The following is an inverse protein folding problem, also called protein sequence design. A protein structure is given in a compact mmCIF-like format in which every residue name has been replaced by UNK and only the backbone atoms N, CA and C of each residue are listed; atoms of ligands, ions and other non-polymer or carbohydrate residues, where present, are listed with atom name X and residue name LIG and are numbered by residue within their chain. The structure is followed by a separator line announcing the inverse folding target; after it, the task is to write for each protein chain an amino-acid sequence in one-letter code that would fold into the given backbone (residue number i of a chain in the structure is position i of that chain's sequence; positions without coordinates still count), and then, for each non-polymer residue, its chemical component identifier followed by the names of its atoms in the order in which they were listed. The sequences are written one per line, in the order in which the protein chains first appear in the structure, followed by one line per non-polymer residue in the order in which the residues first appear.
data_IF_484463479547
#
_entry.id   IF_484463479547
#
_cell.length_a   1.000
_cell.length_b   1.000
_cell.length_c   1.000
_cell.angle_alpha   90.00
_cell.angle_beta   90.00
_cell.angle_gamma   90.00
#
_symmetry.space_group_name_H-M   'P 1'
#
loop_
_entity.id
_entity.type
_entity.pdbx_description
1 polymer ?
#
# COMPACT_ATOMS: atom_id res chain seq x y z
N UNK A 1 19.29 -25.92 2.76
CA UNK A 1 17.89 -25.42 3.31
C UNK A 1 17.71 -25.78 4.66
N UNK A 2 17.83 -24.65 6.02
CA UNK A 2 17.55 -25.01 7.67
C UNK A 2 16.00 -25.82 6.92
N UNK A 3 16.12 -26.95 8.30
CA UNK A 3 14.61 -27.40 8.33
C UNK A 3 13.76 -26.91 8.60
N UNK A 4 12.76 -26.16 7.56
CA UNK A 4 11.77 -25.85 7.74
C UNK A 4 10.63 -25.87 8.95
N UNK A 5 10.41 -25.36 10.43
CA UNK A 5 9.70 -25.08 11.39
C UNK A 5 7.69 -24.66 10.74
N UNK A 6 7.02 -24.97 10.41
CA UNK A 6 5.76 -25.03 10.08
C UNK A 6 5.30 -24.27 11.39
N UNK A 7 5.37 -25.23 12.88
CA UNK A 7 5.06 -24.08 13.87
C UNK A 7 5.66 -22.26 14.18
N UNK A 8 6.57 -21.95 13.85
CA UNK A 8 7.40 -20.91 13.90
C UNK A 8 6.09 -20.12 12.97
N UNK A 9 4.87 -20.33 12.54
CA UNK A 9 4.36 -19.20 11.52
C UNK A 9 2.77 -19.26 12.70
N UNK A 10 2.75 -20.26 13.34
CA UNK A 10 1.71 -19.97 14.24
C UNK A 10 1.50 -18.05 14.92
N UNK A 11 2.26 -17.39 15.60
CA UNK A 11 1.80 -16.22 15.77
C UNK A 11 1.25 -15.14 14.48
N UNK A 12 1.71 -15.44 13.13
CA UNK A 12 0.68 -15.03 12.12
C UNK A 12 -0.61 -15.29 12.21
N UNK A 13 -0.95 -16.89 12.79
CA UNK A 13 -2.35 -17.81 12.76
C UNK A 13 -2.97 -16.64 13.84
N UNK A 14 -2.52 -16.45 15.72
CA UNK A 14 -2.66 -15.56 16.19
C UNK A 14 -3.46 -14.38 15.97
N UNK A 15 -2.48 -13.94 15.18
CA UNK A 15 -2.90 -12.59 14.74
C UNK A 15 -4.03 -12.08 13.94
N UNK A 16 -4.12 -13.33 12.97
CA UNK A 16 -5.23 -13.31 12.10
C UNK A 16 -6.78 -13.12 12.59
N UNK A 17 -6.46 -14.43 13.55
CA UNK A 17 -7.51 -15.42 14.12
C UNK A 17 -7.95 -13.76 15.00
N UNK A 18 -6.80 -13.02 16.02
CA UNK A 18 -7.55 -12.03 16.82
C UNK A 18 -8.29 -10.86 15.83
N UNK A 19 -7.63 -10.75 15.09
CA UNK A 19 -7.63 -9.32 14.07
C UNK A 19 -9.05 -9.69 13.23
N UNK A 20 -8.73 -10.83 12.37
CA UNK A 20 -10.62 -10.93 11.63
C UNK A 20 -11.11 -11.61 12.08
N UNK A 21 -10.41 -12.85 12.92
CA UNK A 21 -11.67 -13.74 13.71
C UNK A 21 -12.52 -13.27 14.62
N UNK A 22 -12.10 -11.87 15.47
CA UNK A 22 -12.94 -11.00 16.32
C UNK A 22 -13.50 -9.55 15.85
N UNK A 23 -12.88 -9.60 14.89
CA UNK A 23 -13.64 -8.18 14.10
C UNK A 23 -14.70 -9.02 12.95
N UNK A 24 -14.60 -10.02 12.04
CA UNK A 24 -15.99 -10.62 11.97
C UNK A 24 -17.09 -10.88 13.23
N UNK A 25 -16.57 -11.47 14.07
CA UNK A 25 -17.42 -12.31 15.27
C UNK A 25 -17.91 -10.71 15.21
N UNK A 26 -17.26 -9.65 15.66
CA UNK A 26 -18.09 -8.30 16.55
C UNK A 26 -18.76 -7.39 15.47
N UNK A 27 -18.40 -7.64 13.83
CA UNK A 27 -19.28 -6.56 12.80
C UNK A 27 -20.38 -7.73 12.05
N UNK A 28 -20.66 -8.98 11.98
CA UNK A 28 -21.53 -9.91 11.46
C UNK A 28 -22.04 -11.16 12.36
N UNK A 29 -21.56 -10.93 13.53
CA UNK A 29 -22.51 -12.12 14.27
C UNK A 29 -23.04 -11.44 15.83
N UNK A 30 -22.01 -10.63 15.95
CA UNK A 30 -22.73 -9.51 16.90
C UNK A 30 -24.15 -8.11 16.23
N UNK A 31 -23.53 -8.02 15.46
CA UNK A 31 -24.11 -6.30 14.99
C UNK A 31 -23.54 -5.41 15.38
N UNK A 32 -22.30 -5.21 15.96
CA UNK A 32 -21.50 -4.14 16.29
C UNK A 32 -21.30 -3.27 15.25
N UNK A 33 -22.13 -2.28 15.36
CA UNK A 33 -21.76 -0.81 14.03
C UNK A 33 -19.69 -0.84 14.38
N UNK A 34 -19.53 -1.14 13.20
CA UNK A 34 -17.92 -0.82 13.05
C UNK A 34 -17.28 -1.54 13.87
N UNK A 35 -17.37 -3.37 13.98
CA UNK A 35 -16.96 -4.03 14.68
C UNK A 35 -15.54 -4.04 14.84
N UNK A 36 -14.66 -4.02 13.64
CA UNK A 36 -13.65 -3.98 13.32
C UNK A 36 -12.82 -2.92 13.73
N UNK A 37 -13.39 -1.82 14.20
CA UNK A 37 -12.27 -0.76 15.13
C UNK A 37 -12.05 -1.05 16.62
N UNK A 38 -13.36 -2.31 17.00
CA UNK A 38 -13.21 -2.14 18.30
C UNK A 38 -12.13 -3.67 18.47
N UNK A 39 -11.17 -4.18 17.71
CA UNK A 39 -10.13 -4.82 17.78
C UNK A 39 -9.14 -3.96 17.72
N UNK A 40 -7.93 -3.30 18.60
CA UNK A 40 -6.71 -2.45 18.03
C UNK A 40 -6.29 -3.37 17.40
N UNK A 41 -5.89 -3.29 16.53
CA UNK A 41 -4.32 -3.70 15.93
C UNK A 41 -3.03 -3.99 16.26
N UNK A 42 -2.56 -3.22 17.18
CA UNK A 42 -1.38 -3.09 17.72
C UNK A 42 -1.30 -4.11 18.81
N UNK A 43 -2.69 -4.17 19.59
CA UNK A 43 -2.83 -5.28 20.47
C UNK A 43 -3.05 -6.69 19.87
N UNK A 44 -3.82 -7.00 18.54
CA UNK A 44 -3.29 -8.21 18.21
C UNK A 44 -1.84 -8.44 17.71
N UNK A 45 -1.29 -7.23 17.38
CA UNK A 45 0.30 -7.88 16.85
C UNK A 45 1.22 -8.38 18.01
N UNK A 46 0.90 -7.23 19.40
CA UNK A 46 1.65 -7.39 20.49
C UNK A 46 1.48 -8.75 21.19
N UNK A 47 0.11 -9.47 21.18
CA UNK A 47 -0.48 -10.64 21.39
C UNK A 47 0.53 -11.62 20.22
N UNK A 48 0.04 -11.35 19.42
CA UNK A 48 1.51 -12.98 18.44
C UNK A 48 2.84 -12.77 18.48
N UNK A 49 3.54 -11.49 18.89
CA UNK A 49 4.55 -11.18 19.15
C UNK A 49 4.86 -12.14 20.71
N UNK A 50 4.17 -11.77 21.41
CA UNK A 50 4.05 -12.42 22.92
C UNK A 50 4.33 -13.73 22.53
N UNK A 51 3.38 -14.25 21.48
CA UNK A 51 2.97 -15.93 21.03
C UNK A 51 4.64 -16.67 20.78
N UNK A 52 4.99 -15.43 19.78
CA UNK A 52 6.90 -15.76 18.97
C UNK A 52 7.63 -15.82 19.94
N UNK A 53 7.77 -15.19 21.14
CA UNK A 53 8.60 -15.28 22.25
C UNK A 53 8.37 -15.98 22.68
N UNK A 54 7.51 -16.92 23.29
CA UNK A 54 7.39 -18.03 23.75
C UNK A 54 7.48 -19.24 22.76
N UNK A 55 7.48 -19.58 22.00
CA UNK A 55 7.92 -20.30 21.05
C UNK A 55 9.16 -21.28 20.86
N UNK A 56 9.75 -20.46 21.13
CA UNK A 56 11.34 -20.97 20.99
C UNK A 56 12.32 -20.59 22.63
N UNK A 57 12.32 -21.34 23.29
CA UNK A 57 12.57 -21.88 24.57
C UNK A 57 14.05 -21.88 24.40
N UNK A 58 14.74 -22.39 23.49
CA UNK A 58 16.28 -22.27 23.50
C UNK A 58 17.12 -20.61 23.42
N UNK A 59 16.36 -19.58 22.78
CA UNK A 59 16.52 -18.52 22.79
C UNK A 59 16.47 -17.96 24.03
N UNK A 60 17.43 -17.11 24.50
CA UNK A 60 16.51 -15.96 25.94
C UNK A 60 16.18 -14.80 25.62
N UNK A 61 15.63 -14.32 26.22
CA UNK A 61 14.75 -12.86 25.52
C UNK A 61 15.68 -11.97 25.10
N UNK A 62 17.04 -11.70 25.41
CA UNK A 62 17.90 -10.56 25.37
C UNK A 62 18.31 -11.25 23.31
N UNK A 63 18.41 -12.23 23.10
CA UNK A 63 18.64 -12.74 22.47
C UNK A 63 17.11 -12.40 20.99
N UNK A 64 16.42 -12.84 21.49
CA UNK A 64 15.00 -12.40 21.36
C UNK A 64 14.92 -10.93 20.26
N UNK A 65 14.99 -10.18 21.78
CA UNK A 65 15.23 -8.77 21.80
C UNK A 65 16.04 -8.30 20.14
N UNK A 66 17.59 -8.55 20.50
CA UNK A 66 18.45 -8.49 19.69
C UNK A 66 18.02 -8.92 17.62
N UNK A 67 17.01 -9.71 18.25
CA UNK A 67 16.92 -10.44 16.63
C UNK A 67 15.47 -9.59 16.03
N UNK A 68 14.54 -8.96 17.03
CA UNK A 68 13.15 -8.06 16.77
C UNK A 68 14.45 -6.67 16.45
N UNK A 69 14.99 -6.40 17.24
CA UNK A 69 15.53 -4.96 16.60
C UNK A 69 16.33 -4.57 15.38
N UNK A 70 16.82 -5.99 15.26
CA UNK A 70 18.01 -6.68 13.69
C UNK A 70 16.61 -6.31 12.61
N UNK A 71 15.25 -6.37 12.61
CA UNK A 71 14.39 -6.92 11.83
C UNK A 71 13.69 -5.43 12.01
N UNK A 72 13.60 -4.60 13.06
CA UNK A 72 13.09 -3.13 12.65
C UNK A 72 14.03 -2.44 12.47
N UNK A 73 15.21 -2.25 12.62
CA UNK A 73 16.62 -1.62 11.63
C UNK A 73 16.27 -1.63 10.40
N UNK A 74 15.73 -2.71 9.81
CA UNK A 74 15.73 -2.78 8.29
C UNK A 74 15.44 -1.45 7.46
N UNK A 75 16.35 -1.16 6.95
CA UNK A 75 16.74 0.37 5.60
C UNK A 75 15.14 0.31 5.14
N UNK A 76 13.79 -0.74 4.98
CA UNK A 76 12.82 -0.03 4.32
C UNK A 76 12.21 0.01 5.25
N UNK A 77 11.51 -0.01 6.68
CA UNK A 77 11.05 -0.33 7.70
C UNK A 77 11.42 1.43 8.15
N UNK A 78 12.85 1.92 8.36
CA UNK A 78 12.83 2.91 8.70
C UNK A 78 12.60 4.55 7.56
N UNK A 79 12.71 3.82 6.35
CA UNK A 79 12.10 4.83 5.22
C UNK A 79 10.58 4.80 5.57
N UNK A 80 9.79 3.90 5.64
CA UNK A 80 8.50 3.84 5.94
C UNK A 80 8.22 4.94 6.85
N UNK A 81 8.86 4.75 7.84
CA UNK A 81 8.33 5.42 9.57
C UNK A 81 8.25 7.44 8.74
N UNK A 82 9.79 7.43 8.30
CA UNK A 82 9.79 8.77 7.96
C UNK A 82 9.19 9.36 6.95
N UNK A 83 8.48 8.44 6.02
CA UNK A 83 7.14 8.90 5.18
C UNK A 83 6.18 9.14 5.94
N UNK A 84 5.72 7.94 6.36
CA UNK A 84 4.49 8.16 7.41
C UNK A 84 4.46 9.60 8.27
N UNK A 85 5.51 9.80 9.05
CA UNK A 85 5.56 10.77 9.96
C UNK A 85 5.94 12.47 9.36
N UNK A 86 6.55 12.34 8.16
CA UNK A 86 6.39 13.36 7.02
C UNK A 86 5.13 13.78 6.28
N UNK A 87 4.27 12.49 6.01
CA UNK A 87 2.75 12.49 5.41
C UNK A 87 2.06 13.13 6.33
N UNK A 88 2.08 12.88 8.12
CA UNK A 88 1.03 13.14 9.20
C UNK A 88 1.75 14.98 9.36
N UNK A 89 2.52 15.10 9.34
CA UNK A 89 3.24 16.57 9.24
C UNK A 89 2.56 16.98 8.27
N UNK A 90 2.71 16.50 7.06
CA UNK A 90 2.39 17.60 5.70
C UNK A 90 0.65 17.96 5.82
N UNK A 91 0.10 16.56 6.17
CA UNK A 91 -1.70 16.91 6.68
C UNK A 91 -1.71 18.09 7.92
N UNK A 92 -1.12 17.65 8.43
CA UNK A 92 -1.24 19.16 10.40
C UNK A 92 -1.27 20.70 9.08
N UNK A 93 -0.04 20.37 8.75
CA UNK A 93 0.28 22.16 8.13
C UNK A 93 -0.58 22.15 6.83
N UNK A 94 -0.99 22.00 5.71
CA UNK A 94 -1.63 22.29 5.05
C UNK A 94 -3.50 21.96 5.14
N UNK A 95 -3.88 21.32 6.27
CA UNK A 95 -5.05 21.12 6.91
C UNK A 95 -6.24 20.68 5.58
N UNK A 96 -7.09 20.29 6.74
CA UNK A 96 -8.15 20.18 5.62
C UNK A 96 -8.92 21.23 4.67
N UNK A 97 -9.14 22.32 4.39
CA UNK A 97 -8.94 23.77 3.59
C UNK A 97 -8.60 23.39 2.43
N UNK A 98 -7.09 23.32 2.59
CA UNK A 98 -5.92 23.02 0.85
C UNK A 98 -6.75 21.93 0.34
N UNK A 99 -7.07 21.10 1.22
CA UNK A 99 -7.21 19.68 0.28
C UNK A 99 -8.79 19.89 -0.24
N UNK A 100 -9.66 20.42 0.79
CA UNK A 100 -10.89 21.51 -0.23
C UNK A 100 -10.86 22.33 -0.95
N UNK A 101 -9.78 23.46 -0.77
CA UNK A 101 -9.15 24.23 -2.39
C UNK A 101 -8.87 23.62 -3.71
N UNK A 102 -8.32 22.44 -3.32
CA UNK A 102 -7.40 21.55 -4.23
C UNK A 102 -8.79 20.90 -4.96
N UNK A 103 -9.87 20.26 -4.11
CA UNK A 103 -11.11 19.38 -4.69
C UNK A 103 -11.53 20.52 -5.71
N UNK A 104 -12.36 21.62 -4.82
CA UNK A 104 -13.31 22.70 -5.44
C UNK A 104 -12.43 23.25 -7.08
N UNK A 105 -11.16 23.86 -6.68
CA UNK A 105 -10.28 23.79 -8.40
C UNK A 105 -10.51 22.94 -9.25
N UNK A 106 -10.51 21.62 -8.98
CA UNK A 106 -10.16 20.48 -10.16
C UNK A 106 -12.08 20.51 -10.37
N UNK A 107 -12.71 20.50 -9.54
CA UNK A 107 -13.82 20.49 -9.85
C UNK A 107 -14.94 21.88 -10.97
N UNK A 108 -14.13 22.76 -10.90
CA UNK A 108 -14.38 24.15 -11.06
C UNK A 108 -13.54 24.05 -12.87
N UNK A 109 -12.81 23.09 -13.13
CA UNK A 109 -11.91 22.61 -14.28
C UNK A 109 -12.57 21.56 -14.71
N UNK A 110 -13.30 20.45 -13.55
CA UNK A 110 -13.69 18.94 -14.75
C UNK A 110 -15.00 18.77 -14.71
N UNK A 111 -15.51 18.80 -15.79
CA UNK A 111 -17.30 18.01 -14.57
C UNK A 111 -16.84 16.97 -13.33
N UNK A 112 -17.84 17.10 -12.73
CA UNK A 112 -17.66 16.06 -11.55
C UNK A 112 -18.28 14.42 -11.42
N UNK A 113 -18.10 13.81 -12.68
CA UNK A 113 -18.56 12.38 -13.37
C UNK A 113 -17.23 12.12 -13.69
N UNK A 114 -16.15 13.23 -13.69
CA UNK A 114 -14.46 12.79 -14.42
C UNK A 114 -13.54 12.63 -13.17
N UNK A 115 -14.11 13.58 -11.78
CA UNK A 115 -13.27 13.68 -11.15
C UNK A 115 -12.49 12.39 -10.66
N UNK A 116 -13.25 11.67 -9.98
CA UNK A 116 -12.59 10.17 -9.55
C UNK A 116 -11.36 9.67 -10.62
N UNK A 117 -12.21 9.44 -12.16
CA UNK A 117 -11.55 8.99 -12.89
C UNK A 117 -10.22 9.98 -13.04
N UNK A 118 -9.98 11.14 -12.74
CA UNK A 118 -9.27 12.18 -12.76
C UNK A 118 -7.77 11.67 -11.25
N UNK A 119 -8.54 11.17 -10.36
CA UNK A 119 -7.75 11.17 -9.46
C UNK A 119 -7.29 9.72 -9.76
N UNK A 120 -7.61 8.65 -10.13
CA UNK A 120 -7.03 7.61 -10.61
C UNK A 120 -5.97 7.61 -11.71
N UNK A 121 -5.70 8.61 -12.76
CA UNK A 121 -5.09 8.87 -13.45
C UNK A 121 -3.55 9.25 -12.99
N UNK A 122 -4.39 10.49 -12.85
CA UNK A 122 -2.99 11.48 -11.63
C UNK A 122 -2.30 10.47 -10.78
N UNK A 123 -2.92 9.69 -10.07
CA UNK A 123 -2.24 8.61 -9.08
C UNK A 123 -1.34 7.76 -9.96
N UNK A 124 -2.07 7.08 -11.09
CA UNK A 124 -0.98 6.80 -11.65
C UNK A 124 0.35 6.89 -12.17
N UNK A 125 0.00 8.13 -12.76
CA UNK A 125 1.47 8.92 -12.85
C UNK A 125 2.66 9.83 -12.10
N UNK A 126 2.07 10.15 -11.19
CA UNK A 126 2.44 10.13 -10.11
C UNK A 126 3.64 9.16 -9.62
N UNK A 127 2.74 8.17 -9.15
CA UNK A 127 3.53 6.43 -8.32
C UNK A 127 4.22 5.88 -9.47
N UNK A 128 4.26 6.18 -10.82
CA UNK A 128 4.98 6.19 -11.45
C UNK A 128 6.30 6.58 -11.86
N UNK A 129 6.39 7.72 -11.77
CA UNK A 129 7.19 8.85 -11.40
C UNK A 129 8.15 8.45 -9.89
N UNK A 130 7.32 8.27 -9.07
CA UNK A 130 7.62 8.34 -7.23
C UNK A 130 8.49 7.37 -6.79
N UNK A 131 7.92 6.00 -7.74
CA UNK A 131 8.34 4.81 -7.81
C UNK A 131 7.50 3.94 -6.25
N UNK A 132 6.44 4.30 -5.94
CA UNK A 132 5.97 4.59 -4.52
C UNK A 132 4.30 4.71 -4.27
N UNK A 133 3.64 3.58 -4.29
CA UNK A 133 2.11 3.84 -4.00
C UNK A 133 1.95 4.19 -2.51
N UNK A 134 2.63 3.65 -1.45
CA UNK A 134 2.92 4.56 -0.27
C UNK A 134 2.58 5.82 -0.39
N UNK A 135 3.54 6.30 -0.64
CA UNK A 135 3.40 7.78 -0.90
C UNK A 135 2.81 8.65 -1.81
N UNK A 136 2.21 8.22 -2.79
CA UNK A 136 1.35 8.18 -3.45
C UNK A 136 -0.08 8.36 -2.72
N UNK A 137 -0.29 7.07 -2.43
CA UNK A 137 -1.96 7.39 -1.81
C UNK A 137 -1.55 8.16 -0.47
N UNK A 138 -0.60 8.42 0.22
CA UNK A 138 0.04 9.53 1.23
C UNK A 138 -0.61 10.74 0.05
N UNK A 139 0.01 11.36 -0.37
CA UNK A 139 0.06 12.38 -1.10
C UNK A 139 -1.58 12.99 -1.57
N UNK A 140 -2.56 11.71 -2.37
CA UNK A 140 -3.39 12.07 -3.04
C UNK A 140 -4.95 12.09 -2.32
N UNK A 141 -4.31 10.82 -0.86
CA UNK A 141 -5.98 10.60 -0.33
C UNK A 141 -6.37 11.51 0.26
N UNK A 142 -5.96 12.94 0.76
CA UNK A 142 -6.62 13.79 1.17
C UNK A 142 -7.57 14.74 0.07
N UNK A 143 -7.10 14.71 -1.23
CA UNK A 143 -7.75 15.71 -1.85
C UNK A 143 -9.26 14.65 -2.69
N UNK A 144 -8.61 13.11 -2.25
CA UNK A 144 -10.05 12.15 -2.72
C UNK A 144 -11.04 12.31 -1.07
N UNK A 145 -10.50 12.51 -0.17
CA UNK A 145 -11.56 12.80 0.66
C UNK A 145 -12.24 14.24 0.69
N UNK A 146 -11.41 15.18 -0.36
CA UNK A 146 -12.57 16.24 -0.34
C UNK A 146 -13.08 16.51 -1.37
N UNK A 147 -13.05 15.75 -2.38
CA UNK A 147 -13.46 15.45 -3.26
C UNK A 147 -14.77 14.90 -3.57
N UNK A 148 -14.29 13.76 -2.66
CA UNK A 148 -15.84 12.86 -2.25
C UNK A 148 -17.21 13.99 -1.65
N UNK A 149 -16.46 14.92 -0.51
CA UNK A 149 -17.22 15.87 0.33
C UNK A 149 -17.63 16.93 -1.30
N UNK A 150 -16.92 17.13 -1.64
CA UNK A 150 -17.29 18.21 -2.78
C UNK A 150 -18.29 17.66 -3.84
N UNK A 151 -18.30 16.38 -4.55
CA UNK A 151 -19.34 16.30 -5.58
C UNK A 151 -20.28 15.02 -4.87
N UNK A 152 -20.03 14.84 -3.58
CA UNK A 152 -21.45 13.56 -3.17
C UNK A 152 -20.53 12.22 -3.78
N UNK A 153 -19.98 11.98 -4.03
CA UNK A 153 -19.63 10.63 -4.51
C UNK A 153 -18.64 9.78 -3.01
N UNK A 154 -18.84 8.47 -3.34
CA UNK A 154 -19.07 7.93 -1.91
C UNK A 154 -17.28 7.82 -1.62
N UNK A 155 -16.49 7.69 -0.03
CA UNK A 155 -15.67 8.28 0.23
C UNK A 155 -14.42 7.48 0.03
N UNK A 156 -15.12 6.17 -0.24
CA UNK A 156 -14.38 4.45 -0.05
C UNK A 156 -14.04 4.36 -1.60
N UNK A 157 -15.12 4.99 -2.49
CA UNK A 157 -14.77 4.94 -4.16
C UNK A 157 -13.69 6.11 -4.63
N UNK A 158 -13.68 6.96 -3.98
CA UNK A 158 -12.46 8.16 -4.54
C UNK A 158 -11.44 7.69 -3.71
N UNK A 159 -11.47 6.75 -2.54
CA UNK A 159 -9.98 6.32 -1.72
C UNK A 159 -9.93 5.38 -2.41
N UNK A 160 -9.94 4.35 -2.83
CA UNK A 160 -9.57 2.97 -3.74
C UNK A 160 -9.30 3.36 -4.91
N UNK A 161 -10.16 4.30 -5.95
CA UNK A 161 -9.59 5.03 -6.81
C UNK A 161 -8.00 5.42 -6.78
N UNK A 162 -7.98 6.24 -5.72
CA UNK A 162 -6.62 6.73 -5.79
C UNK A 162 -5.53 5.36 -5.36
N UNK A 163 -6.03 4.55 -4.66
CA UNK A 163 -5.13 3.47 -4.47
C UNK A 163 -4.73 2.39 -5.58
N UNK A 164 -5.92 2.00 -6.36
CA UNK A 164 -6.10 1.34 -7.68
C UNK A 164 -4.77 2.03 -8.79
N UNK A 165 -4.84 3.28 -8.79
CA UNK A 165 -3.74 4.00 -9.34
C UNK A 165 -2.44 3.99 -9.27
N UNK A 166 -2.49 4.59 -7.55
CA UNK A 166 -0.76 4.29 -7.02
C UNK A 166 -0.30 3.04 -7.38
N UNK A 167 -1.23 1.73 -7.03
CA UNK A 167 -0.54 0.51 -6.89
C UNK A 167 -0.07 0.09 -8.70
N UNK A 168 -1.10 0.23 -9.49
CA UNK A 168 -0.65 0.62 -11.12
C UNK A 168 0.91 1.38 -11.37
N UNK A 169 0.82 2.36 -10.65
CA UNK A 169 2.17 3.24 -11.37
C UNK A 169 3.41 2.19 -10.44
N UNK A 170 3.30 2.25 -9.05
CA UNK A 170 4.59 1.56 -8.76
C UNK A 170 4.51 0.02 -9.19
N UNK A 171 3.58 -0.78 -9.85
CA UNK A 171 3.90 -2.07 -10.29
C UNK A 171 4.89 -1.74 -11.95
N UNK A 172 4.66 -0.42 -12.22
CA UNK A 172 4.90 -0.05 -13.28
C UNK A 172 6.43 0.63 -13.33
N UNK A 173 6.16 1.45 -12.33
CA UNK A 173 7.94 1.93 -11.72
C UNK A 173 9.16 1.44 -12.52
N UNK A 174 10.06 2.05 -12.90
CA UNK A 174 11.35 1.78 -13.28
C UNK A 174 12.27 2.12 -12.03
N UNK A 175 11.89 2.62 -11.26
CA UNK A 175 12.54 3.44 -9.55
C UNK A 175 11.78 2.73 -8.33
N UNK A 176 10.61 1.77 -8.48
CA UNK A 176 10.15 1.46 -7.86
C UNK A 176 11.35 0.55 -6.64
N UNK A 177 10.67 0.24 -5.59
CA UNK A 177 11.67 -0.62 -4.49
C UNK A 177 11.13 -2.32 -4.73
N UNK A 178 10.30 -2.04 -5.33
CA UNK A 178 9.32 -4.03 -5.46
C UNK A 178 9.97 -4.01 -6.73
N UNK A 179 9.94 -3.19 -7.71
CA UNK A 179 10.70 -3.38 -8.83
C UNK A 179 12.36 -3.56 -9.16
N UNK A 180 12.94 -3.04 -8.13
CA UNK A 180 14.70 -3.10 -7.88
C UNK A 180 14.56 -4.06 -6.73
N UNK A 181 13.94 -5.01 -6.23
CA UNK A 181 14.20 -5.96 -5.06
C UNK A 181 13.52 -7.04 -6.18
N UNK A 182 12.55 -7.03 -7.22
CA UNK A 182 12.29 -8.63 -7.88
C UNK A 182 13.55 -8.63 -9.27
N UNK A 183 14.05 -7.50 -9.58
CA UNK A 183 14.81 -7.64 -10.85
C UNK A 183 16.53 -7.88 -9.87
N UNK A 184 16.41 -7.42 -9.31
CA UNK A 184 17.80 -7.81 -8.55
C UNK A 184 17.44 -8.71 -7.89
N UNK A 185 16.67 -9.64 -7.41
CA UNK A 185 17.02 -10.90 -7.45
C UNK A 185 16.94 -11.68 -8.12
N UNK A 186 16.53 -11.84 -9.07
CA UNK A 186 15.83 -12.94 -10.27
C UNK A 186 17.15 -12.76 -11.19
N UNK A 187 17.85 -11.51 -11.42
CA UNK A 187 19.08 -11.43 -11.97
C UNK A 187 18.30 -10.95 -13.61
N UNK A 188 17.21 -9.55 -13.55
CA UNK A 188 17.27 -9.63 -14.91
C UNK A 188 16.89 -7.80 -14.80
N UNK A 189 17.13 -7.16 -16.29
CA UNK A 189 17.36 -5.73 -16.38
C UNK A 189 15.62 -5.57 -15.82
N UNK A 190 15.66 -4.10 -15.17
CA UNK A 190 13.74 -3.64 -15.33
C UNK A 190 13.84 -3.47 -16.38
N UNK A 191 14.09 -2.63 -17.48
CA UNK A 191 13.34 -2.70 -18.51
C UNK A 191 12.52 -3.87 -18.81
N UNK A 192 13.25 -5.23 -18.92
CA UNK A 192 12.52 -6.20 -19.42
C UNK A 192 10.87 -6.98 -18.67
N UNK A 193 11.77 -6.35 -17.13
CA UNK A 193 10.54 -6.59 -16.44
C UNK A 193 9.38 -5.69 -16.99
N UNK A 194 9.43 -4.66 -16.76
CA UNK A 194 8.66 -3.68 -17.16
C UNK A 194 7.82 -3.43 -18.24
N UNK A 195 8.56 -4.32 -19.70
CA UNK A 195 7.63 -4.80 -21.03
C UNK A 195 6.93 -5.92 -20.42
N UNK A 196 7.10 -7.08 -19.53
CA UNK A 196 6.38 -8.26 -19.47
C UNK A 196 5.49 -7.68 -18.62
N UNK A 197 5.53 -7.14 -17.75
CA UNK A 197 4.80 -6.40 -16.71
C UNK A 197 3.38 -5.53 -17.57
N UNK A 198 3.70 -4.55 -18.02
CA UNK A 198 3.15 -3.37 -19.27
C UNK A 198 1.74 -4.37 -19.58
N UNK A 199 2.07 -5.34 -20.06
CA UNK A 199 1.15 -6.39 -20.93
C UNK A 199 -0.14 -6.92 -19.79
N UNK A 200 0.50 -6.88 -18.78
CA UNK A 200 -0.41 -7.52 -17.40
C UNK A 200 -1.48 -6.38 -16.87
N UNK A 201 -0.14 -5.28 -16.39
CA UNK A 201 -0.65 -3.92 -15.73
C UNK A 201 -1.79 -3.25 -16.20
N UNK A 202 -1.33 -2.85 -17.71
CA UNK A 202 -2.18 -1.74 -18.46
C UNK A 202 -3.65 -2.47 -18.79
N UNK A 203 -3.93 -3.44 -18.94
CA UNK A 203 -5.59 -4.13 -19.18
C UNK A 203 -6.35 -3.73 -18.05
N UNK A 204 -5.74 -4.42 -16.78
CA UNK A 204 -6.27 -4.07 -15.74
C UNK A 204 -6.88 -2.61 -15.35
N UNK A 205 -5.11 -1.83 -15.68
CA UNK A 205 -5.82 -0.50 -15.72
C UNK A 205 -7.06 0.33 -16.23
N UNK A 206 -7.02 -0.07 -17.51
CA UNK A 206 -7.73 0.05 -18.62
C UNK A 206 -9.36 -0.03 -18.08
N UNK A 207 -9.31 -1.26 -17.71
CA UNK A 207 -10.92 -2.18 -17.23
C UNK A 207 -11.00 -1.48 -16.01
N UNK A 208 -10.14 -0.81 -15.15
CA UNK A 208 -10.64 0.18 -13.93
C UNK A 208 -10.53 1.36 -14.17
N UNK A 209 -10.55 2.10 -15.11
CA UNK A 209 -10.84 2.94 -15.43
C UNK A 209 -12.18 3.28 -16.19
N UNK A 210 -12.99 2.17 -16.78
CA UNK A 210 -13.61 2.00 -17.96
C UNK A 210 -14.72 1.68 -16.72
N UNK A 211 -14.25 1.00 -15.28
CA UNK A 211 -15.53 0.72 -14.26
C UNK A 211 -15.85 1.91 -13.68
N UNK A 212 -14.42 2.80 -13.26
CA UNK A 212 -14.76 3.54 -12.59
C UNK A 212 -15.45 4.91 -13.56
N UNK A 213 -15.51 5.26 -14.99
CA UNK A 213 -16.32 5.95 -15.32
C UNK A 213 -17.74 5.29 -15.65
N UNK A 214 -18.24 3.86 -15.80
CA UNK A 214 -19.35 3.36 -15.44
C UNK A 214 -20.09 4.04 -14.63
N UNK A 215 -19.39 3.52 -12.97
CA UNK A 215 -19.84 4.15 -11.95
C UNK A 215 -20.20 5.59 -11.40
N UNK A 216 -19.01 6.71 -11.81
CA UNK A 216 -19.37 7.54 -11.98
C UNK A 216 -20.69 8.34 -12.59
N UNK A 217 -20.79 7.54 -13.68
CA UNK A 217 -22.11 8.06 -14.35
C UNK A 217 -23.19 7.31 -13.88
N UNK A 218 -23.44 6.46 -13.34
CA UNK A 218 -24.31 5.68 -12.73
C UNK A 218 -24.86 6.62 -11.06
N UNK A 219 -23.88 6.80 -10.70
CA UNK A 219 -23.74 7.89 -9.35
C UNK A 219 -24.96 8.84 -9.76
N UNK A 220 -25.99 9.11 -8.68
CA UNK A 220 -27.04 10.80 -8.90
C UNK A 220 -26.20 11.81 -8.11
N UNK A 221 -25.17 12.52 -8.91
CA UNK A 221 -24.47 13.53 -8.10
C UNK A 221 -25.42 14.85 -7.42
N UNK A 222 -25.47 14.99 -6.15
CA UNK A 222 -26.13 15.74 -5.38
C UNK A 222 -25.63 17.45 -6.19
N UNK A 223 -26.59 18.12 -6.44
CA UNK A 223 -26.00 19.32 -7.14
C UNK A 223 -25.46 20.35 -6.47
N UNK A 224 -23.86 20.43 -7.49
CA UNK A 224 -22.48 21.40 -7.10
C UNK A 224 -22.86 22.17 -6.17
N UNK A 225 -22.46 21.92 -5.12
CA UNK A 225 -22.25 23.50 -3.98
C UNK A 225 -20.59 23.44 -4.46
N UNK A 226 -20.33 24.59 -5.41
CA UNK A 226 -18.78 25.06 -5.52
C UNK A 226 -19.18 26.05 -4.52
N UNK A 227 -18.36 25.78 -3.55
CA UNK A 227 -17.68 26.79 -2.21
C UNK A 227 -16.25 27.37 -3.35
N UNK A 228 -16.30 28.57 -2.63
CA UNK A 228 -14.62 29.37 -3.00
C UNK A 228 -14.09 28.83 -2.27
N UNK A 229 -13.19 28.71 -3.04
CA UNK A 229 -11.70 28.21 -2.74
C UNK A 229 -10.38 29.43 -2.88
N UNK A 230 -9.52 29.23 -2.16
CA UNK A 230 -8.05 30.25 -2.32
C UNK A 230 -7.09 29.40 -2.98
N UNK A 231 -6.77 29.76 -4.21
CA UNK A 231 -5.34 29.11 -4.94
C UNK A 231 -4.04 29.45 -4.35
N UNK A 232 -3.62 30.00 -3.28
CA UNK A 232 -2.61 30.37 -2.76
C UNK A 232 -2.73 28.53 -1.66
N UNK A 233 -3.62 28.24 -1.07
CA UNK A 233 -3.77 26.95 -0.70
C UNK A 233 -4.05 25.87 -1.78
N UNK A 234 -3.67 25.77 -2.67
CA UNK A 234 -3.74 24.67 -3.62
C UNK A 234 -2.11 24.91 -3.97
N UNK A 235 -1.34 25.51 -4.09
CA UNK A 235 0.08 25.75 -4.06
C UNK A 235 1.16 24.47 -3.76
N UNK A 236 0.74 24.09 -2.45
CA UNK A 236 1.63 23.31 -1.70
C UNK A 236 1.03 22.02 -2.51
N UNK A 237 0.08 21.59 -2.86
CA UNK A 237 -0.25 20.50 -3.57
C UNK A 237 0.33 20.23 -4.58
N UNK A 238 0.16 21.21 -5.67
CA UNK A 238 0.43 21.37 -6.73
C UNK A 238 2.18 21.45 -7.09
N UNK A 239 2.97 22.32 -5.76
CA UNK A 239 4.65 21.62 -5.64
C UNK A 239 4.74 20.49 -5.70
N UNK A 240 4.09 19.43 -4.61
CA UNK A 240 3.93 18.04 -4.19
C UNK A 240 3.43 17.33 -5.47
N UNK A 241 2.56 17.42 -5.98
CA UNK A 241 2.69 16.54 -7.60
C UNK A 241 3.57 16.71 -8.44
N UNK A 242 4.14 18.14 -9.01
CA UNK A 242 4.83 18.41 -9.84
C UNK A 242 6.26 17.60 -9.10
N UNK A 243 6.88 17.85 -8.34
CA UNK A 243 7.54 16.83 -7.69
C UNK A 243 7.89 15.52 -7.43
N UNK A 244 6.81 15.22 -7.62
CA UNK A 244 5.98 13.56 -7.82
C UNK A 244 6.06 13.17 -9.13
N UNK A 245 5.90 13.99 -10.22
CA UNK A 245 5.61 13.58 -11.63
C UNK A 245 7.49 13.70 -12.21
N UNK A 246 7.98 14.85 -11.56
CA UNK A 246 9.31 14.53 -11.92
C UNK A 246 9.89 13.78 -11.15
N UNK A 247 10.00 12.67 -10.47
CA UNK A 247 10.57 11.37 -9.84
C UNK A 247 11.60 11.77 -8.62
N UNK A 248 11.20 13.48 -7.66
CA UNK A 248 11.81 13.48 -6.66
C UNK A 248 11.48 12.41 -5.73
N UNK A 249 12.92 12.52 -4.80
CA UNK A 249 12.32 11.29 -3.80
C UNK A 249 11.03 11.89 -2.47
N UNK A 250 9.99 10.88 -2.34
CA UNK A 250 8.69 11.25 -1.52
C UNK A 250 9.09 12.21 -0.51
N UNK A 251 10.31 11.83 -0.03
CA UNK A 251 10.49 12.49 1.53
C UNK A 251 10.82 13.81 0.95
N UNK A 252 11.48 14.33 -0.09
CA UNK A 252 11.95 15.60 -0.19
C UNK A 252 10.92 16.14 -0.80
N UNK A 253 9.84 15.49 -1.58
CA UNK A 253 8.31 16.05 -1.73
C UNK A 253 8.01 16.67 -0.69
N UNK A 254 7.46 15.68 0.37
CA UNK A 254 6.60 16.07 1.34
C UNK A 254 7.45 16.86 2.54
N UNK A 255 8.44 17.23 2.56
CA UNK A 255 9.20 18.27 3.39
C UNK A 255 9.36 19.57 2.63
N UNK A 256 9.03 19.53 0.77
CA UNK A 256 9.15 20.78 0.26
C UNK A 256 7.39 20.83 0.37
N UNK A 257 6.28 20.38 0.76
CA UNK A 257 4.74 20.57 0.99
C UNK A 257 4.50 21.01 1.99
N UNK A 258 5.66 20.48 3.29
CA UNK A 258 5.53 21.33 4.81
C UNK A 258 5.90 22.50 4.48
N UNK A 259 6.93 22.67 4.11
CA UNK A 259 7.67 24.35 4.17
C UNK A 259 6.87 25.38 3.50
N UNK A 260 6.70 24.76 1.97
CA UNK A 260 5.25 25.64 1.09
C UNK A 260 4.49 26.01 1.86
N UNK A 261 3.28 25.04 2.50
CA UNK A 261 2.42 24.90 3.43
C UNK A 261 2.24 25.69 4.42
N UNK A 262 3.35 25.63 5.14
CA UNK A 262 3.45 26.73 6.75
C UNK A 262 3.52 27.93 6.12
N UNK A 263 4.43 28.66 5.32
CA UNK A 263 4.71 29.64 4.77
C UNK A 263 3.47 30.53 4.16
N UNK A 264 3.03 29.42 3.14
CA UNK A 264 1.41 29.97 2.69
C UNK A 264 0.15 30.36 3.84
N UNK A 265 0.11 29.57 4.83
CA UNK A 265 -0.61 29.70 5.69
C UNK A 265 -0.45 30.40 6.94
N UNK A 266 0.82 30.87 7.13
CA UNK A 266 1.40 32.30 8.01
C UNK A 266 1.06 33.44 7.41
N UNK A 267 1.18 33.71 5.95
CA UNK A 267 1.30 34.73 5.05
C UNK A 267 -0.14 34.93 5.29
N UNK A 268 -0.57 34.09 4.64
CA UNK A 268 -2.26 34.10 4.31
C UNK A 268 -2.68 34.35 5.87
N UNK A 269 -2.61 34.84 6.54
CA UNK A 269 -3.17 34.97 8.25
C UNK A 269 -4.13 33.96 8.59
N UNK A 270 -3.83 32.27 7.88
CA UNK A 270 -4.53 31.34 8.08
C UNK A 270 -4.18 30.65 9.60
N UNK A 271 -3.27 31.18 9.83
CA UNK A 271 -2.84 30.30 11.11
C UNK A 271 -1.72 30.95 11.76
N UNK A 272 -1.48 30.60 12.92
CA UNK A 272 -0.36 31.15 14.06
C UNK A 272 1.28 30.19 13.79
N UNK A 273 2.21 30.68 14.20
CA UNK A 273 3.57 29.57 14.09
C UNK A 273 3.46 29.31 14.56
N UNK A 274 2.53 29.16 16.30
CA UNK A 274 2.45 27.99 17.49
C UNK A 274 1.20 27.00 16.83
N UNK A 275 0.62 27.59 16.33
CA UNK A 275 -0.57 26.70 15.71
C UNK A 275 -0.11 25.73 14.74
N UNK A 276 0.51 25.71 14.01
CA UNK A 276 1.32 24.98 12.63
C UNK A 276 2.12 23.90 13.40
N UNK A 277 3.06 24.19 14.43
CA UNK A 277 3.29 23.48 15.17
C UNK A 277 2.67 22.33 16.22
N UNK A 278 1.99 22.77 16.37
CA UNK A 278 0.63 22.02 17.03
C UNK A 278 -0.05 20.97 16.39
N UNK A 279 -0.47 21.95 14.53
CA UNK A 279 -1.10 20.78 13.87
C UNK A 279 -0.19 19.53 13.50
N UNK A 280 1.05 19.99 13.08
CA UNK A 280 1.89 19.23 12.74
C UNK A 280 2.42 17.78 13.96
N UNK A 281 2.54 18.43 15.42
CA UNK A 281 2.41 17.32 16.06
C UNK A 281 1.00 16.62 16.26
N UNK A 282 -0.27 17.14 15.85
CA UNK A 282 -1.45 16.37 15.65
C UNK A 282 -1.25 14.93 14.35
N UNK A 283 -0.97 15.85 13.44
CA UNK A 283 -0.63 15.05 12.30
C UNK A 283 0.28 14.08 12.40
N UNK A 284 1.24 14.17 12.93
CA UNK A 284 2.13 13.02 13.30
C UNK A 284 2.12 11.94 14.38
N UNK A 285 0.89 12.33 15.55
CA UNK A 285 0.45 11.28 16.03
C UNK A 285 -0.82 10.53 15.98
N UNK A 286 -1.27 11.62 14.62
CA UNK A 286 -2.86 10.64 13.59
C UNK A 286 -1.75 9.04 12.93
N UNK A 287 -0.56 9.30 12.88
CA UNK A 287 0.26 8.27 12.04
C UNK A 287 0.42 6.89 13.29
N UNK A 288 0.81 7.20 14.44
CA UNK A 288 0.91 6.25 15.29
C UNK A 288 0.59 4.98 14.94
N UNK A 289 -0.92 4.61 15.02
CA UNK A 289 -1.04 3.07 14.61
C UNK A 289 -0.34 2.71 13.43
N UNK A 290 -0.30 3.18 12.45
CA UNK A 290 0.27 2.93 11.14
C UNK A 290 1.98 2.66 11.74
N UNK A 291 2.30 3.26 12.06
CA UNK A 291 4.00 3.29 12.10
C UNK A 291 4.13 2.06 13.05
N UNK A 292 3.58 1.94 14.08
CA UNK A 292 3.44 0.83 15.16
C UNK A 292 3.45 -0.51 14.82
N UNK A 293 2.53 -0.86 13.65
CA UNK A 293 1.93 -1.65 13.20
C UNK A 293 3.04 -1.92 12.29
N UNK A 294 3.88 -0.95 11.56
CA UNK A 294 5.54 -1.60 10.57
C UNK A 294 6.30 -1.99 11.41
N UNK A 295 6.48 -1.46 12.71
CA UNK A 295 7.37 -1.85 13.77
C UNK A 295 7.10 -3.47 14.53
N UNK A 296 5.68 -3.46 14.99
CA UNK A 296 5.91 -4.87 15.20
C UNK A 296 5.91 -5.91 14.14
N UNK A 297 4.92 -5.77 13.25
CA UNK A 297 5.12 -6.55 12.02
C UNK A 297 6.66 -6.91 11.44
N UNK A 298 7.43 -5.82 11.75
CA UNK A 298 8.98 -6.14 11.65
C UNK A 298 9.60 -7.39 12.59
N UNK A 299 9.40 -7.07 13.73
CA UNK A 299 9.78 -7.63 15.12
C UNK A 299 9.52 -9.03 14.94
N UNK A 300 8.25 -9.13 14.54
CA UNK A 300 7.33 -11.00 14.54
C UNK A 300 7.83 -11.66 13.48
N UNK A 301 7.92 -10.92 12.22
CA UNK A 301 8.53 -11.14 10.76
C UNK A 301 10.17 -11.81 11.19
N UNK A 302 10.99 -11.09 12.40
CA UNK A 302 12.37 -10.67 12.41
C UNK A 302 12.53 -12.65 13.32
N UNK A 303 11.69 -13.01 14.02
CA UNK A 303 11.54 -13.83 15.10
C UNK A 303 10.73 -14.73 14.10
N UNK A 304 10.17 -15.12 13.17
CA UNK A 304 9.59 -16.09 12.52
C UNK A 304 10.29 -16.94 11.51
N UNK A 305 11.44 -15.45 11.21
CA UNK A 305 12.33 -16.07 10.07
C UNK A 305 13.17 -16.56 10.96
N UNK A 306 13.78 -16.40 12.51
CA UNK A 306 15.12 -17.00 12.25
C UNK A 306 14.88 -18.63 13.27
N UNK A 307 13.27 -18.50 13.67
CA UNK A 307 12.58 -19.72 13.78
C UNK A 307 12.06 -20.60 12.71
N UNK A 308 12.75 -20.52 11.20
CA UNK A 308 12.67 -21.00 10.36
C UNK A 308 11.20 -21.54 9.49
N UNK A 309 10.52 -20.73 10.35
CA UNK A 309 8.57 -20.26 9.75
C UNK A 309 8.51 -20.54 8.03
N UNK A 310 9.49 -18.83 7.87
CA UNK A 310 9.40 -19.07 6.24
C UNK A 310 9.78 -19.98 5.34
N UNK A 311 11.01 -20.65 5.84
CA UNK A 311 11.39 -21.90 4.98
C UNK A 311 10.46 -23.36 5.18
N UNK A 312 9.45 -23.07 5.90
CA UNK A 312 8.72 -24.08 6.20
C UNK A 312 7.81 -24.10 5.28
N UNK A 313 7.27 -22.52 4.87
CA UNK A 313 5.94 -22.45 4.14
C UNK A 313 6.65 -22.41 2.47
N UNK A 314 7.62 -21.73 2.44
CA UNK A 314 8.59 -21.62 1.07
C UNK A 314 8.57 -23.16 0.53
N UNK A 315 8.81 -24.50 1.59
CA UNK A 315 9.15 -25.85 1.04
C UNK A 315 7.76 -26.38 0.65
N UNK A 316 6.21 -25.92 1.51
CA UNK A 316 5.38 -26.54 1.44
C UNK A 316 4.73 -25.93 -0.30
N UNK A 317 4.92 -24.54 -0.61
CA UNK A 317 4.08 -24.39 -1.60
C UNK A 317 5.25 -24.65 -3.07
N UNK A 318 6.51 -25.02 -2.82
CA UNK A 318 7.56 -25.57 -3.62
C UNK A 318 7.28 -27.17 -4.32
N UNK A 319 5.90 -27.90 -2.91
CA UNK A 319 5.68 -29.30 -3.35
C UNK A 319 4.66 -29.62 -4.04
N UNK A 320 3.75 -28.35 -3.86
CA UNK A 320 2.30 -28.05 -4.64
C UNK A 320 2.43 -28.14 -5.69
N UNK A 321 2.99 -26.92 -6.30
CA UNK A 321 2.95 -26.50 -7.40
C UNK A 321 4.19 -26.51 -8.54
N UNK A 322 3.67 -27.29 -9.36
CA UNK A 322 4.78 -28.04 -10.25
C UNK A 322 4.51 -27.89 -11.68
N UNK A 323 5.54 -28.08 -12.86
CA UNK A 323 5.21 -27.52 -13.80
C UNK A 323 5.53 -25.85 -14.44
N UNK A 324 5.38 -25.43 -15.50
CA UNK A 324 5.55 -24.06 -15.81
C UNK A 324 4.38 -23.15 -15.14
N UNK A 325 3.22 -23.88 -15.71
CA UNK A 325 2.06 -23.16 -15.17
C UNK A 325 1.77 -23.20 -13.96
N UNK A 326 2.25 -24.37 -12.98
CA UNK A 326 1.74 -24.68 -11.81
C UNK A 326 2.92 -23.97 -11.19
N UNK A 327 4.12 -23.99 -11.24
CA UNK A 327 5.73 -22.71 -10.55
C UNK A 327 5.43 -21.09 -11.03
N UNK A 328 4.44 -20.50 -12.02
CA UNK A 328 3.73 -19.34 -12.09
C UNK A 328 2.89 -19.12 -10.79
N UNK A 329 1.89 -19.56 -10.73
CA UNK A 329 0.78 -19.61 -9.31
C UNK A 329 1.42 -19.68 -8.24
N UNK A 330 1.83 -20.58 -8.28
CA UNK A 330 3.31 -20.98 -6.60
C UNK A 330 4.08 -19.75 -6.49
N UNK A 331 4.87 -19.04 -7.28
CA UNK A 331 5.49 -18.02 -7.13
C UNK A 331 4.28 -16.78 -6.70
N UNK A 332 3.33 -17.07 -7.26
CA UNK A 332 2.09 -15.42 -6.94
C UNK A 332 1.90 -16.10 -5.57
N UNK A 333 1.67 -17.14 -5.50
CA UNK A 333 1.33 -17.57 -3.78
C UNK A 333 2.27 -17.25 -2.78
N UNK A 334 3.59 -17.71 -3.38
CA UNK A 334 4.30 -17.75 -2.37
C UNK A 334 4.51 -15.95 -1.78
N UNK A 335 4.34 -15.02 -2.67
CA UNK A 335 4.49 -13.75 -2.48
C UNK A 335 3.64 -13.09 -1.48
N UNK A 336 2.42 -13.92 -2.41
CA UNK A 336 1.50 -13.29 -1.45
C UNK A 336 0.87 -13.36 0.33
N UNK A 337 1.47 -14.54 0.01
CA UNK A 337 1.96 -15.89 1.40
C UNK A 337 2.92 -15.14 2.38
N UNK A 338 3.66 -14.64 1.74
CA UNK A 338 4.80 -13.35 2.44
C UNK A 338 3.99 -11.86 3.04
N UNK A 339 3.73 -11.64 1.41
CA UNK A 339 2.56 -10.18 1.83
C UNK A 339 1.82 -10.42 3.31
N UNK A 340 0.97 -11.08 2.99
CA UNK A 340 -0.03 -11.29 4.59
C UNK A 340 0.96 -11.49 5.78
N UNK A 341 2.46 -12.25 5.70
CA UNK A 341 2.98 -12.23 6.43
C UNK A 341 3.47 -10.82 7.42
N UNK A 342 4.13 -9.87 6.39
CA UNK A 342 5.20 -9.21 6.30
C UNK A 342 4.58 -7.79 5.90
N UNK A 343 2.81 -7.54 6.07
CA UNK A 343 2.46 -6.77 5.73
C UNK A 343 2.84 -5.32 4.68
N UNK A 344 3.90 -6.04 4.17
CA UNK A 344 4.83 -5.22 2.86
C UNK A 344 5.50 -5.67 1.98
N UNK A 345 5.31 -5.09 0.69
CA UNK A 345 5.34 -5.61 -0.27
C UNK A 345 6.81 -6.31 -0.74
N UNK A 346 7.91 -4.97 -0.78
CA UNK A 346 9.18 -5.12 -0.87
C UNK A 346 9.94 -6.19 -0.30
N UNK A 347 9.37 -6.33 1.05
CA UNK A 347 9.78 -7.56 1.99
C UNK A 347 9.59 -8.80 1.97
N UNK A 348 8.05 -9.18 1.00
CA UNK A 348 7.87 -10.28 0.73
C UNK A 348 8.47 -10.18 -0.47
N UNK A 349 8.34 -9.62 -1.21
CA UNK A 349 9.02 -9.65 -2.51
C UNK A 349 10.54 -10.56 -2.56
N UNK A 350 11.82 -9.68 -1.54
CA UNK A 350 13.15 -10.09 -1.05
C UNK A 350 13.23 -11.48 -0.75
N UNK A 351 11.83 -11.88 0.49
CA UNK A 351 11.77 -12.94 1.06
C UNK A 351 11.85 -14.68 -0.13
N UNK A 352 10.51 -13.65 -1.13
CA UNK A 352 10.11 -14.84 -2.00
C UNK A 352 11.50 -15.28 -3.25
N UNK A 353 12.24 -14.19 -3.41
CA UNK A 353 13.19 -14.02 -4.30
C UNK A 353 14.10 -15.45 -4.51
N UNK A 354 14.70 -15.92 -3.76
CA UNK A 354 15.48 -16.91 -3.99
C UNK A 354 14.80 -18.56 -4.33
N UNK A 355 13.68 -18.60 -3.61
CA UNK A 355 13.19 -19.82 -3.94
C UNK A 355 12.14 -19.42 -5.05
N UNK A 356 11.70 -18.48 -5.62
CA UNK A 356 11.15 -17.95 -7.06
C UNK A 356 12.28 -18.54 -7.79
N UNK A 357 13.57 -17.72 -7.84
CA UNK A 357 14.58 -18.31 -8.75
C UNK A 357 14.93 -19.83 -8.99
N UNK A 358 14.78 -20.76 -7.69
CA UNK A 358 15.01 -21.61 -8.22
C UNK A 358 14.01 -22.64 -8.63
N UNK A 359 12.60 -22.21 -8.00
CA UNK A 359 11.36 -23.25 -9.21
C UNK A 359 11.46 -22.23 -10.74
N UNK A 360 11.65 -20.85 -10.93
CA UNK A 360 12.56 -20.67 -12.48
C UNK A 360 13.12 -21.76 -12.97
N UNK A 361 13.99 -21.29 -12.56
CA UNK A 361 15.29 -22.88 -13.18
C UNK A 361 14.70 -23.93 -13.29
N UNK A 362 14.55 -24.44 -12.67
CA UNK A 362 13.71 -25.75 -12.39
C UNK A 362 12.58 -26.07 -13.46
N UNK A 363 11.33 -25.31 -13.70
CA UNK A 363 10.38 -24.96 -14.50
C UNK A 363 10.68 -24.60 -16.02
N UNK A 364 11.68 -24.00 -15.90
CA UNK A 364 12.03 -23.29 -17.13
C UNK A 364 11.08 -21.77 -17.66
N UNK A 365 11.10 -20.89 -16.44
CA UNK A 365 10.58 -19.79 -16.18
C UNK A 365 11.70 -18.53 -16.46
N UNK A 366 11.39 -17.87 -16.89
CA UNK A 366 12.02 -16.68 -17.28
C UNK A 366 12.35 -15.94 -16.10
N UNK A 367 13.63 -15.34 -16.06
CA UNK A 367 14.20 -14.19 -14.85
C UNK A 367 12.67 -13.05 -14.76
N UNK A 368 12.72 -12.20 -16.22
CA UNK A 368 11.95 -11.11 -16.23
C UNK A 368 10.44 -11.27 -16.24
N UNK A 369 9.73 -13.11 -16.52
CA UNK A 369 8.71 -13.35 -15.74
C UNK A 369 9.24 -13.70 -14.36
N UNK A 370 9.36 -13.89 -13.99
CA UNK A 370 9.34 -14.16 -12.61
C UNK A 370 9.41 -12.94 -11.49
N UNK A 371 10.57 -12.49 -12.24
CA UNK A 371 10.08 -10.65 -11.48
C UNK A 371 9.11 -10.32 -11.74
N UNK A 372 8.46 -10.19 -12.70
CA UNK A 372 7.14 -9.80 -13.32
C UNK A 372 5.74 -10.35 -13.03
N UNK A 373 5.76 -11.09 -12.35
CA UNK A 373 5.19 -12.19 -11.36
C UNK A 373 4.95 -12.11 -9.85
N UNK A 374 6.18 -12.16 -9.00
CA UNK A 374 6.24 -11.59 -7.85
C UNK A 374 5.95 -10.37 -7.54
N UNK A 375 6.25 -9.14 -8.37
CA UNK A 375 6.19 -8.07 -8.17
C UNK A 375 4.54 -7.79 -8.14
N UNK A 376 3.52 -8.33 -9.31
CA UNK A 376 2.12 -7.97 -9.68
C UNK A 376 1.43 -8.84 -8.27
N UNK A 377 1.98 -9.72 -8.11
CA UNK A 377 1.20 -10.74 -7.36
C UNK A 377 1.48 -9.69 -5.76
N UNK A 378 2.54 -9.09 -5.39
CA UNK A 378 2.79 -8.74 -4.54
C UNK A 378 1.46 -7.72 -4.19
N UNK A 379 1.72 -6.37 -5.76
CA UNK A 379 0.64 -5.78 -5.92
C UNK A 379 -0.60 -6.00 -5.35
N UNK A 380 -1.14 -7.54 -6.26
CA UNK A 380 -2.28 -7.59 -5.86
C UNK A 380 -2.79 -7.91 -4.54
N UNK A 381 -2.13 -8.53 -3.54
CA UNK A 381 -1.90 -8.92 -1.98
C UNK A 381 -2.09 -8.07 -1.06
N UNK A 382 -0.75 -7.15 -1.57
CA UNK A 382 -0.94 -5.53 -0.81
C UNK A 382 -1.70 -4.58 -0.83
N UNK A 383 -3.01 -4.44 -1.89
CA UNK A 383 -3.37 -3.77 -2.07
C UNK A 383 -4.92 -3.83 -1.01
N UNK A 384 -4.96 -5.88 -0.86
CA UNK A 384 -6.37 -6.31 -0.32
C UNK A 384 -5.90 -6.71 1.20
N UNK A 385 -4.71 -6.52 1.07
CA UNK A 385 -4.76 -6.19 3.46
C UNK A 385 -4.88 -5.43 3.74
N UNK A 386 -5.27 -5.76 4.65
CA UNK A 386 -6.64 -4.75 5.74
C UNK A 386 -5.69 -3.84 6.72
N UNK A 387 -4.68 -4.22 7.01
CA UNK A 387 -3.68 -3.87 7.94
C UNK A 387 -1.68 -3.47 7.37
N UNK A 388 -2.24 -3.31 5.70
CA UNK A 388 -1.10 -3.83 5.06
C UNK A 388 -1.08 -1.92 5.05
N UNK A 389 0.49 -1.68 4.46
CA UNK A 389 0.85 0.06 4.93
C UNK A 389 -0.17 0.81 4.02
N UNK A 390 -0.33 0.29 2.47
CA UNK A 390 -1.17 0.64 1.65
C UNK A 390 -2.76 1.12 2.13
N UNK A 391 -3.12 0.74 2.98
CA UNK A 391 -4.54 0.73 3.20
C UNK A 391 -4.38 1.32 4.90
N UNK A 392 -3.77 1.11 5.35
CA UNK A 392 -3.38 2.05 6.68
C UNK A 392 -2.96 3.42 6.68
N UNK A 393 -1.82 3.44 5.43
CA UNK A 393 -2.09 5.06 5.46
C UNK A 393 -3.41 5.88 4.79
N UNK A 394 -3.85 5.23 3.85
CA UNK A 394 -5.12 5.89 3.38
C UNK A 394 -6.31 6.29 4.18
N UNK A 395 -6.35 4.69 5.55
CA UNK A 395 -7.27 5.37 6.43
C UNK A 395 -6.93 6.45 7.22
N UNK A 396 -5.54 6.46 8.22
CA UNK A 396 -5.03 7.70 8.54
C UNK A 396 -4.74 8.57 8.03
N UNK A 397 -4.96 9.07 6.69
CA UNK A 397 -4.74 10.34 5.90
C UNK A 397 -6.61 11.19 6.16
N UNK A 398 -7.46 10.18 6.17
CA UNK A 398 -8.77 10.30 6.12
C UNK A 398 -9.05 10.79 7.14
N UNK A 399 -8.86 10.03 8.21
CA UNK A 399 -8.92 10.18 9.63
C UNK A 399 -8.46 11.44 10.08
N UNK A 400 -7.40 11.91 9.71
CA UNK A 400 -6.42 13.16 10.09
C UNK A 400 -7.35 14.45 9.64
N UNK A 401 -8.41 14.40 8.42
CA UNK A 401 -9.37 14.98 8.19
C UNK A 401 -10.86 14.99 8.75
N UNK A 402 -10.40 14.64 9.22
CA UNK A 402 -12.23 14.30 10.59
C UNK A 402 -12.78 13.72 9.49
N UNK A 403 -12.72 12.41 8.66
CA UNK A 403 -13.62 11.56 7.23
C UNK A 403 -13.12 10.14 8.89
N UNK A 404 -14.21 9.41 8.51
CA UNK A 404 -14.26 7.66 8.89
C UNK A 404 -14.05 6.94 8.20
N UNK A 405 -13.32 6.12 7.84
CA UNK A 405 -13.61 5.28 7.15
C UNK A 405 -12.31 4.04 7.43
N UNK A 406 -13.56 2.18 6.90
CA UNK A 406 -12.51 1.30 7.65
C UNK A 406 -11.56 0.87 5.98
N UNK A 407 -10.75 -0.48 6.12
CA UNK A 407 -10.63 -0.97 5.13
C UNK A 407 -11.37 -1.86 4.58
N UNK A 408 -12.72 -2.40 5.15
CA UNK A 408 -13.76 -3.30 4.38
C UNK A 408 -14.67 -2.46 3.60
N UNK A 409 -14.43 -1.04 3.61
CA UNK A 409 -15.13 -0.05 2.99
C UNK A 409 -14.82 0.14 1.92
N UNK A 410 -13.60 -0.05 1.75
CA UNK A 410 -12.01 0.63 0.54
C UNK A 410 -12.06 -1.13 -0.04
N UNK A 411 -12.12 -1.77 0.40
CA UNK A 411 -12.01 -3.23 -0.23
C UNK A 411 -12.56 -3.63 -1.77
N UNK A 412 -13.83 -3.58 -1.24
CA UNK A 412 -15.16 -3.57 -2.60
C UNK A 412 -15.08 -3.46 -3.87
N UNK A 413 -14.55 -1.93 -3.61
CA UNK A 413 -14.42 -0.79 -4.05
C UNK A 413 -12.62 -0.49 -5.06
N UNK A 414 -12.04 -1.45 -4.43
CA UNK A 414 -10.21 -1.74 -4.92
C UNK A 414 -10.54 -1.89 -6.30
N UNK A 415 -10.84 -2.26 -7.60
CA UNK A 415 -11.12 -2.91 -8.29
C UNK A 415 -9.72 -3.07 -9.03
N UNK A 416 -8.29 -2.31 -9.41
CA UNK A 416 -7.48 -1.99 -9.92
C UNK A 416 -6.42 -3.79 -9.43
N UNK A 417 -6.43 -3.93 -7.90
CA UNK A 417 -5.79 -5.25 -7.89
C UNK A 417 -6.43 -6.67 -7.80
N UNK A 418 -7.99 -6.51 -7.93
CA UNK A 418 -8.41 -7.42 -8.34
C UNK A 418 -8.80 -8.06 -10.40
N UNK A 419 -8.76 -7.09 -10.98
CA UNK A 419 -8.97 -6.72 -11.99
C UNK A 419 -6.99 -7.41 -12.62
N UNK A 420 -6.20 -6.69 -12.04
CA UNK A 420 -4.60 -7.44 -12.02
C UNK A 420 -4.58 -8.70 -11.99
N UNK A 421 -5.16 -9.41 -11.04
CA UNK A 421 -5.89 -10.56 -10.50
C UNK A 421 -5.94 -11.13 -11.85
N UNK A 422 -6.86 -10.77 -11.93
CA UNK A 422 -7.47 -11.75 -13.75
C UNK A 422 -6.66 -11.56 -14.86
N UNK A 423 -6.10 -10.45 -15.55
CA UNK A 423 -5.09 -10.16 -16.27
C UNK A 423 -3.62 -11.14 -16.08
N UNK A 424 -3.44 -11.56 -14.73
CA UNK A 424 -2.46 -12.04 -14.29
C UNK A 424 -2.79 -13.53 -14.68
N UNK A 425 -3.94 -14.12 -14.45
CA UNK A 425 -4.18 -15.40 -14.43
C UNK A 425 -4.56 -15.59 -15.94
N UNK A 426 -4.86 -15.10 -16.73
CA UNK A 426 -5.22 -15.15 -18.46
C UNK A 426 -3.58 -15.32 -18.73
N UNK A 427 -2.47 -14.25 -18.28
CA UNK A 427 -1.36 -14.80 -19.26
C UNK A 427 -0.77 -15.46 -18.96
N UNK A 428 -0.85 -16.25 -17.53
CA UNK A 428 -0.24 -17.72 -17.28
C UNK A 428 -1.01 -18.53 -17.71
N UNK A 429 -2.21 -18.51 -17.88
CA UNK A 429 -3.36 -19.41 -18.86
C UNK A 429 -2.92 -19.66 -20.07
N UNK A 430 -2.30 -18.27 -21.01
CA UNK A 430 -2.02 -18.57 -22.34
C UNK A 430 -0.92 -18.65 -22.31
N UNK A 431 -0.31 -19.38 -21.50
CA UNK A 431 1.61 -19.50 -21.59
C UNK A 431 2.21 -19.09 -22.41
N UNK A 432 1.85 -17.41 -22.23
CA UNK A 432 3.17 -16.32 -23.17
C UNK A 432 4.19 -16.17 -22.81
N UNK A 433 5.34 -16.78 -22.57
CA UNK A 433 6.51 -16.03 -22.78
C UNK A 433 7.16 -15.90 -23.46
N UNK A 434 6.38 -14.37 -24.18
CA UNK A 434 7.29 -13.68 -25.52
C UNK A 434 8.40 -14.10 -25.50
N UNK A 435 9.29 -14.91 -26.16
CA UNK A 435 10.34 -14.91 -26.51
C UNK A 435 10.57 -14.17 -27.15
N UNK A 436 11.87 -12.75 -26.90
CA UNK A 436 12.42 -12.19 -27.04
C UNK A 436 12.45 -12.11 -29.21
N UNK A 437 11.43 -11.37 -29.88
CA UNK A 437 11.86 -11.02 -31.24
C UNK A 437 13.04 -9.64 -31.07
#
# INVERSE_FOLDING_TARGET
MRKGKGIALFPIGVFLVLYLGLGILFEYVMEIPMGFYNVPIVVAFLAAILVACLQNRALDFDKKLEIMAQGVGDKNIITMLLIFLAAGSFVGVVGRSSAESVAYCMLSLIPARFSVSVLFIVACFVSVAMGTSVGTITLLTPIAAAVSTASGFDLAFCVASVMGGAMFGDNLSFISDTTIAACNGQGCEMKDKFRENFWIALPAAVATLILILILSFQTEIQGRVLQPYHLTQVIPYVLVLIGGIVGINVFVVLLTGIVSGAFIMLIGGHTTPVEILKNMGSGVSGMFETCMVAILVAAMCALIREYGGFDALLGWIHKIFRGKKGGQLGMGLLVGTMDIATANNTVAIVMANPIAKEMAEEYGITPRKTASLLDTFSCVFQGVIPYGAQMLVAISAVNELGGEISAFQIMPKLFYPMLLLFSSLITIMRGSDRTAA
#
